data_IF_369164940053
#
_entry.id   IF_369164940053
#
_cell.length_a   1.000
_cell.length_b   1.000
_cell.length_c   1.000
_cell.angle_alpha   90.00
_cell.angle_beta   90.00
_cell.angle_gamma   90.00
#
_symmetry.space_group_name_H-M   'P 1'
#
loop_
_entity.id
_entity.type
_entity.pdbx_description
1 polymer ?
#
# COMPACT_ATOMS: atom_id res chain seq x y z
N UNK A 1 -14.44 9.58 6.74
CA UNK A 1 -14.10 10.60 6.76
C UNK A 1 -12.42 10.66 6.90
N UNK A 2 -12.48 10.79 5.62
CA UNK A 2 -11.02 10.48 4.75
C UNK A 2 -10.06 11.62 5.59
N UNK A 3 -9.57 11.27 7.13
CA UNK A 3 -8.78 11.98 7.49
C UNK A 3 -7.56 11.58 8.17
N UNK A 4 -7.23 10.47 7.42
CA UNK A 4 -5.50 9.43 7.56
C UNK A 4 -5.03 9.80 5.75
N UNK A 5 -3.68 10.53 5.79
CA UNK A 5 -2.74 10.64 5.06
C UNK A 5 -2.79 12.14 3.88
N UNK A 6 -3.00 12.99 4.12
CA UNK A 6 -2.35 14.25 3.79
C UNK A 6 -2.66 14.15 2.12
N UNK A 7 -3.77 13.96 1.68
CA UNK A 7 -4.10 13.39 0.15
C UNK A 7 -4.11 14.56 -0.59
N UNK A 8 -3.42 14.45 -1.51
CA UNK A 8 -3.84 15.48 -2.84
C UNK A 8 -4.75 14.95 -4.07
N UNK A 9 -6.02 15.49 -3.94
CA UNK A 9 -6.59 15.24 -5.28
C UNK A 9 -6.63 16.17 -6.58
N UNK A 10 -6.74 15.56 -7.91
CA UNK A 10 -6.63 16.29 -8.60
C UNK A 10 -7.70 15.37 -9.68
N UNK A 11 -8.42 16.65 -10.52
CA UNK A 11 -9.09 16.01 -11.97
C UNK A 11 -8.07 15.77 -13.13
N UNK A 12 -7.96 14.49 -13.49
CA UNK A 12 -7.07 14.56 -15.24
C UNK A 12 -8.08 14.54 -16.15
N UNK A 13 -8.75 15.53 -17.26
CA UNK A 13 -9.16 16.03 -17.99
C UNK A 13 -8.68 15.87 -19.47
N UNK A 14 -9.29 14.79 -20.63
CA UNK A 14 -8.62 15.31 -22.08
C UNK A 14 -9.32 16.38 -22.31
N UNK A 15 -8.81 17.39 -22.99
CA UNK A 15 -9.13 18.43 -23.88
C UNK A 15 -8.40 18.68 -25.29
N UNK A 16 -9.37 17.73 -26.29
CA UNK A 16 -8.49 18.32 -27.97
C UNK A 16 -7.46 16.96 -27.61
N UNK A 17 -6.52 18.30 -28.13
CA UNK A 17 -5.12 17.23 -28.32
C UNK A 17 -4.10 17.88 -26.77
N UNK A 18 -4.87 17.39 -25.89
CA UNK A 18 -3.94 18.53 -24.31
C UNK A 18 -4.72 17.34 -23.33
N UNK A 19 -4.36 17.25 -22.08
CA UNK A 19 -4.24 16.50 -20.60
C UNK A 19 -4.29 17.90 -19.86
N UNK A 20 -5.19 18.00 -19.07
CA UNK A 20 -5.66 19.40 -17.95
C UNK A 20 -5.68 18.96 -16.62
N UNK A 21 -4.80 19.15 -16.04
CA UNK A 21 -4.53 18.79 -14.42
C UNK A 21 -5.42 20.15 -13.63
N UNK A 22 -6.46 19.69 -13.29
CA UNK A 22 -7.40 21.27 -12.62
C UNK A 22 -7.78 20.49 -11.54
N UNK A 23 -8.94 20.80 -10.70
CA UNK A 23 -9.63 20.68 -9.17
C UNK A 23 -9.22 20.34 -8.46
N UNK A 24 -7.61 21.05 -7.94
CA UNK A 24 -7.01 20.53 -7.00
C UNK A 24 -7.65 20.51 -5.76
N UNK A 25 -7.41 19.53 -4.65
CA UNK A 25 -7.90 19.81 -3.35
C UNK A 25 -7.49 19.27 -2.31
N UNK A 26 -6.56 19.49 -1.57
CA UNK A 26 -5.91 18.84 -0.11
C UNK A 26 -7.13 19.01 0.80
N UNK A 27 -7.29 17.63 1.76
CA UNK A 27 -8.06 18.47 2.73
C UNK A 27 -7.48 18.91 4.05
N UNK A 28 -6.68 18.61 4.46
CA UNK A 28 -5.36 19.37 5.05
C UNK A 28 -5.27 20.71 4.58
N UNK A 29 -5.38 21.20 3.97
CA UNK A 29 -4.99 22.94 3.38
C UNK A 29 -6.07 23.13 2.50
N UNK A 30 -7.28 23.49 2.70
CA UNK A 30 -8.43 24.02 1.63
C UNK A 30 -8.10 24.96 1.02
N UNK A 31 -6.73 25.99 1.53
CA UNK A 31 -6.85 27.33 1.01
C UNK A 31 -5.78 26.93 -0.20
N UNK A 32 -5.52 25.74 -0.86
CA UNK A 32 -4.67 25.46 -1.97
C UNK A 32 -5.29 25.61 -3.41
N UNK A 33 -4.46 26.61 -3.92
CA UNK A 33 -5.01 27.48 -5.05
C UNK A 33 -3.79 27.07 -6.48
N UNK A 34 -3.92 26.26 -6.10
CA UNK A 34 -2.93 25.76 -7.40
C UNK A 34 -3.53 25.81 -9.17
N UNK A 35 -2.75 26.15 -9.86
CA UNK A 35 -2.72 26.19 -10.95
C UNK A 35 -3.71 25.51 -11.56
N UNK A 36 -4.20 25.64 -12.75
CA UNK A 36 -3.88 24.43 -14.32
C UNK A 36 -3.01 24.21 -14.54
N UNK A 37 -3.27 22.73 -15.22
CA UNK A 37 -1.62 22.60 -15.98
C UNK A 37 -2.31 21.92 -17.07
N UNK A 38 -1.37 22.19 -18.22
CA UNK A 38 -2.16 21.63 -19.98
C UNK A 38 -0.62 21.27 -20.08
N UNK A 39 -0.92 19.71 -20.68
CA UNK A 39 0.29 19.36 -21.25
C UNK A 39 -0.13 18.73 -22.81
N UNK A 40 0.37 19.05 -23.97
CA UNK A 40 -0.06 18.27 -25.01
C UNK A 40 0.34 16.72 -24.75
N UNK A 41 -1.60 16.31 -25.37
CA UNK A 41 -1.52 15.37 -25.11
C UNK A 41 -1.03 13.77 -25.61
N UNK A 42 0.32 13.80 -26.68
CA UNK A 42 1.10 13.09 -27.23
C UNK A 42 2.29 13.32 -25.73
N UNK A 43 2.63 14.66 -25.75
CA UNK A 43 3.60 14.76 -24.67
C UNK A 43 4.15 13.96 -23.27
N UNK A 44 2.66 14.15 -22.72
CA UNK A 44 1.77 13.28 -21.87
C UNK A 44 1.76 12.07 -21.83
N UNK A 45 1.48 11.11 -22.50
CA UNK A 45 1.51 9.96 -23.02
C UNK A 45 3.09 9.23 -22.93
N UNK A 46 3.88 10.28 -23.95
CA UNK A 46 5.35 9.74 -23.95
C UNK A 46 6.07 9.69 -22.64
N UNK A 47 5.88 10.89 -21.64
CA UNK A 47 6.09 11.19 -20.46
C UNK A 47 5.77 9.63 -19.50
N UNK A 48 4.39 9.73 -19.35
CA UNK A 48 3.49 8.36 -18.66
C UNK A 48 4.59 7.04 -19.30
N UNK A 49 4.96 7.13 -20.04
CA UNK A 49 5.45 5.84 -20.68
C UNK A 49 6.91 5.93 -19.79
N UNK A 50 7.62 6.74 -20.52
CA UNK A 50 8.89 6.82 -19.82
C UNK A 50 9.19 6.74 -18.05
N UNK A 51 7.65 7.45 -17.69
CA UNK A 51 8.19 6.97 -15.83
C UNK A 51 7.76 5.68 -15.55
N UNK A 52 6.89 4.80 -16.22
CA UNK A 52 6.45 3.56 -16.31
C UNK A 52 7.82 2.93 -16.21
N UNK A 53 8.90 3.26 -17.33
CA UNK A 53 10.16 2.35 -17.51
C UNK A 53 11.07 3.12 -15.97
N UNK A 54 11.00 3.78 -16.15
CA UNK A 54 11.95 4.60 -14.91
C UNK A 54 12.10 4.04 -13.65
N UNK A 55 13.31 3.43 -13.48
CA UNK A 55 13.18 3.23 -12.08
C UNK A 55 14.54 3.65 -11.04
N UNK A 56 15.09 4.97 -11.73
CA UNK A 56 16.21 5.76 -11.04
C UNK A 56 15.95 6.86 -9.44
N UNK A 57 14.35 6.06 -9.34
CA UNK A 57 13.97 7.12 -8.36
C UNK A 57 13.43 5.94 -7.33
N UNK A 58 13.52 4.37 -7.93
CA UNK A 58 12.93 3.55 -6.60
C UNK A 58 14.58 3.19 -5.96
N UNK A 59 14.14 3.48 -4.40
CA UNK A 59 15.53 3.03 -3.87
C UNK A 59 15.43 1.58 -3.52
N UNK A 60 16.04 0.98 -2.61
CA UNK A 60 16.47 -0.20 -2.16
C UNK A 60 15.02 -1.15 -1.36
N UNK A 61 14.66 -0.43 -0.43
CA UNK A 61 13.98 -0.80 -0.27
C UNK A 61 12.37 -0.57 -0.67
N UNK A 62 12.10 0.16 -1.71
CA UNK A 62 11.23 0.17 -2.67
C UNK A 62 11.27 -0.66 -3.46
N UNK A 63 12.00 -0.94 -4.00
CA UNK A 63 12.56 -2.26 -5.58
C UNK A 63 12.08 -3.54 -4.19
N UNK A 64 12.25 -3.86 -2.60
CA UNK A 64 12.14 -4.92 -2.26
C UNK A 64 10.93 -5.24 -2.23
N UNK A 65 10.54 -4.25 -2.02
CA UNK A 65 8.88 -4.18 -1.32
C UNK A 65 8.03 -4.70 -2.47
N UNK A 66 8.50 -3.81 -4.04
CA UNK A 66 7.59 -3.98 -4.62
C UNK A 66 7.76 -5.50 -5.62
N UNK A 67 9.10 -6.02 -5.55
CA UNK A 67 8.90 -7.49 -6.23
C UNK A 67 8.47 -8.76 -5.18
N UNK A 68 8.36 -8.18 -4.19
CA UNK A 68 8.30 -9.16 -2.92
C UNK A 68 6.46 -8.88 -2.98
N UNK A 69 5.96 -7.76 -3.80
CA UNK A 69 4.30 -7.82 -3.74
C UNK A 69 4.01 -8.54 -5.03
N UNK A 70 4.73 -8.57 -6.07
CA UNK A 70 4.86 -8.72 -7.39
C UNK A 70 4.69 -10.64 -7.08
N UNK A 71 5.39 -10.61 -6.08
CA UNK A 71 5.95 -12.44 -6.15
C UNK A 71 4.93 -12.90 -5.09
N UNK A 72 4.29 -12.40 -4.01
CA UNK A 72 3.51 -13.19 -3.44
C UNK A 72 1.81 -12.60 -4.07
N UNK A 73 1.50 -12.01 -5.16
CA UNK A 73 0.99 -12.29 -5.51
C UNK A 73 0.65 -12.97 -6.89
N UNK A 74 1.84 -13.17 -7.40
CA UNK A 74 1.82 -14.38 -8.28
C UNK A 74 1.66 -15.32 -7.77
N UNK A 75 1.09 -16.10 -6.26
CA UNK A 75 1.17 -17.21 -5.63
C UNK A 75 -0.55 -17.19 -5.42
N UNK A 76 -1.52 -16.90 -6.19
CA UNK A 76 -2.91 -16.59 -6.24
C UNK A 76 -3.44 -17.37 -4.81
N UNK A 77 -3.36 -18.63 -4.34
CA UNK A 77 -3.93 -19.55 -2.98
C UNK A 77 -3.00 -19.49 -2.02
N UNK A 78 -1.40 -18.76 -1.57
CA UNK A 78 -0.96 -18.90 -0.48
C UNK A 78 -1.86 -18.60 0.95
N UNK A 79 -2.58 -17.86 0.53
CA UNK A 79 -3.48 -17.23 1.83
C UNK A 79 -4.86 -17.79 1.69
N UNK A 80 -4.92 -18.38 0.73
CA UNK A 80 -6.46 -18.52 0.75
C UNK A 80 -6.44 -19.59 1.98
N UNK A 81 -5.85 -20.61 2.02
CA UNK A 81 -6.13 -21.92 3.86
C UNK A 81 -6.30 -20.89 4.76
N UNK A 82 -6.02 -19.54 5.05
CA UNK A 82 -5.81 -18.66 6.17
C UNK A 82 -6.68 -17.92 6.17
N UNK A 83 -7.75 -17.56 4.85
CA UNK A 83 -8.64 -16.93 5.24
C UNK A 83 -8.39 -14.95 4.78
N UNK A 84 -6.91 -15.14 3.94
CA UNK A 84 -6.63 -13.91 3.95
C UNK A 84 -6.75 -13.16 2.50
N UNK A 85 -6.50 -11.96 2.52
CA UNK A 85 -5.94 -10.65 1.20
C UNK A 85 -4.54 -10.60 1.61
N UNK A 86 -3.88 -10.42 0.39
CA UNK A 86 -2.49 -9.25 0.51
C UNK A 86 -3.45 -7.97 0.71
N UNK A 87 -3.23 -6.89 0.72
CA UNK A 87 -3.56 -5.50 0.91
C UNK A 87 -2.27 -4.74 0.47
N UNK A 88 -1.33 -4.99 0.68
CA UNK A 88 -0.01 -4.57 -0.48
C UNK A 88 1.55 -5.16 0.63
N UNK A 89 2.58 -3.97 0.09
CA UNK A 89 3.71 -4.47 0.63
C UNK A 89 4.36 -3.12 0.30
N UNK A 90 4.48 -2.40 1.63
CA UNK A 90 4.90 -0.81 1.67
C UNK A 90 6.50 -0.66 2.29
N UNK A 91 7.08 0.26 1.43
CA UNK A 91 8.31 1.05 1.87
C UNK A 91 7.92 2.75 2.20
N UNK A 92 8.77 2.98 3.31
CA UNK A 92 8.97 4.53 3.86
C UNK A 92 10.43 4.87 3.35
N UNK A 93 10.48 6.32 2.76
CA UNK A 93 12.09 7.11 2.99
C UNK A 93 12.36 7.14 4.76
N UNK A 94 11.14 7.49 5.16
CA UNK A 94 11.85 7.59 7.14
C UNK A 94 11.99 6.73 7.57
N UNK A 95 11.72 5.08 7.11
CA UNK A 95 12.11 4.23 7.80
C UNK A 95 13.00 3.18 6.04
N UNK A 96 13.78 3.36 6.01
CA UNK A 96 14.51 2.92 5.16
C UNK A 96 15.40 1.57 4.84
N UNK A 97 15.18 1.02 5.94
CA UNK A 97 15.82 -0.01 6.56
C UNK A 97 14.67 -1.32 6.80
N UNK A 98 13.28 -0.72 6.22
CA UNK A 98 12.20 -1.72 6.94
C UNK A 98 11.09 -1.61 5.73
N UNK A 99 10.34 -2.77 5.47
CA UNK A 99 9.00 -2.96 4.96
C UNK A 99 7.70 -3.38 5.77
N UNK A 100 7.29 -3.04 5.54
CA UNK A 100 5.70 -3.60 6.29
C UNK A 100 5.04 -4.30 4.88
N UNK A 101 4.54 -5.34 5.09
CA UNK A 101 3.33 -6.46 4.67
C UNK A 101 2.41 -6.50 5.64
N UNK A 102 1.13 -5.89 4.72
CA UNK A 102 -0.28 -5.86 5.45
C UNK A 102 -1.26 -6.80 4.83
N UNK A 103 -1.81 -7.32 5.76
CA UNK A 103 -2.74 -8.49 4.91
C UNK A 103 -4.38 -8.03 6.05
N UNK A 104 -5.16 -8.68 4.92
CA UNK A 104 -6.54 -8.41 5.39
C UNK A 104 -7.37 -9.81 5.42
N UNK A 105 -8.41 -9.92 6.87
CA UNK A 105 -8.75 -10.86 7.26
C UNK A 105 -10.37 -11.03 7.70
N UNK A 106 -11.62 -10.95 7.28
CA UNK A 106 -11.42 -12.37 6.20
C UNK A 106 -11.22 -11.67 4.68
N UNK A 107 -11.08 -12.77 3.92
CA UNK A 107 -10.78 -12.34 2.49
C UNK A 107 -11.33 -11.61 1.34
N UNK A 108 -12.78 -11.77 1.92
CA UNK A 108 -13.95 -11.05 1.15
C UNK A 108 -14.75 -10.30 1.94
N UNK A 109 -14.77 -9.31 2.44
CA UNK A 109 -15.93 -8.30 3.10
C UNK A 109 -17.11 -7.94 1.72
N UNK A 110 -17.71 -9.17 1.47
CA UNK A 110 -19.01 -8.61 1.07
C UNK A 110 -19.69 -7.21 1.03
N UNK A 111 -19.76 -7.21 2.68
CA UNK A 111 -20.43 -6.40 3.27
C UNK A 111 -19.29 -5.48 4.46
N UNK A 112 -19.53 -4.32 4.26
CA UNK A 112 -18.51 -3.28 4.87
C UNK A 112 -19.08 -3.75 6.57
N UNK A 113 -19.82 -3.98 7.03
CA UNK A 113 -20.07 -4.16 8.65
C UNK A 113 -20.04 -5.14 9.25
N UNK A 114 -19.43 -6.73 8.26
CA UNK A 114 -18.92 -7.36 8.69
C UNK A 114 -17.56 -7.18 9.52
N UNK A 115 -17.07 -8.07 10.78
CA UNK A 115 -16.03 -7.87 11.20
C UNK A 115 -14.44 -7.95 10.68
N UNK A 116 -13.88 -7.56 10.14
CA UNK A 116 -12.34 -7.33 10.06
C UNK A 116 -11.44 -7.12 10.54
N UNK A 117 -10.16 -7.24 10.29
CA UNK A 117 -8.99 -7.42 10.64
C UNK A 117 -7.81 -6.83 9.78
N UNK A 118 -6.54 -5.90 10.15
CA UNK A 118 -5.60 -5.90 9.25
C UNK A 118 -4.17 -6.08 10.25
N UNK A 119 -3.84 -7.21 9.59
CA UNK A 119 -2.31 -7.96 9.93
C UNK A 119 -1.68 -7.29 9.22
N UNK A 120 -0.79 -6.75 10.05
CA UNK A 120 0.97 -6.03 10.06
C UNK A 120 2.19 -6.97 9.90
N UNK A 121 2.99 -6.94 9.04
CA UNK A 121 4.72 -7.64 9.72
C UNK A 121 4.92 -6.46 8.96
N UNK A 122 6.51 -5.91 9.93
CA UNK A 122 7.62 -5.47 9.80
C UNK A 122 8.93 -6.19 9.74
N UNK A 123 9.01 -5.69 8.44
CA UNK A 123 10.29 -6.91 7.57
C UNK A 123 11.65 -6.18 7.24
N UNK A 124 12.75 -6.46 7.75
CA UNK A 124 14.26 -5.90 7.92
C UNK A 124 14.65 -6.05 6.51
N UNK A 125 14.78 -5.02 5.78
CA UNK A 125 15.82 -4.99 4.62
C UNK A 125 16.57 -4.48 4.72
N UNK A 126 18.01 -5.19 3.88
CA UNK A 126 19.55 -4.75 3.95
C UNK A 126 19.54 -4.07 2.40
N UNK A 127 20.66 -3.11 2.26
CA UNK A 127 21.71 -2.88 0.76
C UNK A 127 21.97 -3.76 0.11
N UNK A 128 21.79 -5.10 0.32
CA UNK A 128 21.56 -6.37 -0.80
C UNK A 128 20.27 -6.24 -1.84
N UNK A 129 21.20 -7.37 -2.87
CA UNK A 129 20.41 -7.16 -4.26
C UNK A 129 18.98 -7.37 -3.62
N UNK A 130 18.08 -6.83 -4.33
CA UNK A 130 16.65 -6.69 -3.98
C UNK A 130 15.62 -7.61 -4.20
N UNK A 131 16.13 -8.35 -5.56
CA UNK A 131 15.34 -9.35 -5.98
C UNK A 131 15.91 -10.60 -4.80
N UNK A 132 17.01 -11.22 -4.69
CA UNK A 132 16.90 -11.63 -4.02
C UNK A 132 16.42 -12.07 -2.36
N UNK A 133 16.70 -10.82 -2.11
CA UNK A 133 15.67 -10.18 -0.73
C UNK A 133 14.37 -10.46 -0.68
N UNK A 134 13.70 -10.33 -1.79
CA UNK A 134 12.41 -10.67 -2.22
C UNK A 134 12.26 -11.93 -1.78
N UNK A 135 12.93 -12.43 -2.91
CA UNK A 135 12.59 -13.93 -2.84
C UNK A 135 13.29 -15.06 -1.57
N UNK A 136 13.45 -14.16 -0.64
CA UNK A 136 14.11 -14.82 0.46
C UNK A 136 12.86 -14.18 1.44
N UNK A 137 12.25 -13.26 1.36
CA UNK A 137 11.16 -13.03 2.06
C UNK A 137 9.75 -13.68 2.08
N UNK A 138 9.36 -13.83 0.64
CA UNK A 138 8.54 -14.60 -0.24
C UNK A 138 8.32 -16.05 0.43
N UNK A 139 9.52 -16.42 0.42
CA UNK A 139 10.00 -18.13 0.89
C UNK A 139 9.53 -18.03 2.31
N UNK A 140 9.89 -17.04 3.26
CA UNK A 140 9.70 -16.90 4.73
C UNK A 140 8.23 -17.25 5.22
N UNK A 141 7.35 -15.74 4.63
CA UNK A 141 6.17 -15.35 4.63
C UNK A 141 5.24 -16.99 4.11
N UNK A 142 5.79 -17.40 3.16
CA UNK A 142 4.85 -18.74 2.28
C UNK A 142 5.15 -19.64 3.03
N UNK A 143 6.11 -20.17 4.17
CA UNK A 143 6.49 -21.70 4.92
C UNK A 143 5.34 -21.73 5.58
N UNK A 144 4.50 -20.58 6.40
CA UNK A 144 3.46 -20.79 7.10
C UNK A 144 2.44 -20.32 7.41
N UNK A 145 1.67 -19.85 8.30
CA UNK A 145 0.83 -19.03 8.63
C UNK A 145 1.02 -17.89 8.65
N UNK A 146 1.43 -16.41 7.96
CA UNK A 146 2.01 -15.29 7.94
C UNK A 146 1.36 -14.63 9.08
N UNK A 147 0.36 -14.74 9.51
CA UNK A 147 -0.68 -14.14 11.05
C UNK A 147 0.28 -14.79 12.29
N UNK A 148 0.96 -15.49 12.44
CA UNK A 148 1.34 -16.21 13.25
C UNK A 148 2.90 -15.57 14.02
N UNK A 149 3.13 -14.65 13.15
CA UNK A 149 4.32 -13.16 13.19
C UNK A 149 3.76 -12.00 13.33
N UNK A 150 3.00 -12.07 12.69
CA UNK A 150 1.95 -10.57 12.50
C UNK A 150 1.66 -9.67 13.88
N UNK A 151 1.16 -8.71 13.89
CA UNK A 151 0.59 -7.81 14.59
C UNK A 151 -0.55 -7.20 14.14
N UNK A 152 -1.65 -6.75 14.86
CA UNK A 152 -2.99 -6.18 14.49
C UNK A 152 -2.65 -5.01 14.62
N UNK A 153 -2.90 -4.28 13.39
CA UNK A 153 -2.60 -2.99 12.99
C UNK A 153 -4.07 -2.39 12.65
N UNK A 154 -5.09 -2.81 12.17
CA UNK A 154 -6.56 -2.17 12.20
C UNK A 154 -7.54 -3.19 11.92
N UNK A 155 -8.54 -2.66 11.80
CA UNK A 155 -9.89 -3.53 11.99
C UNK A 155 -11.23 -3.08 12.53
N UNK A 156 -12.19 -3.47 12.65
CA UNK A 156 -13.49 -2.79 13.02
C UNK A 156 -13.33 -3.11 14.48
N UNK A 157 -14.24 -2.41 15.13
CA UNK A 157 -14.42 -2.43 16.43
C UNK A 157 -14.83 -3.87 17.17
N UNK A 158 -15.41 -4.69 16.15
CA UNK A 158 -15.98 -5.65 16.70
C UNK A 158 -15.33 -7.15 16.30
N UNK A 159 -13.94 -6.73 15.63
CA UNK A 159 -13.36 -7.51 15.76
C UNK A 159 -12.38 -9.14 16.29
N UNK A 160 -13.21 -8.79 17.95
CA UNK A 160 -12.98 -9.87 18.64
C UNK A 160 -13.35 -11.29 18.50
N UNK A 161 -14.79 -10.72 17.47
CA UNK A 161 -15.54 -12.00 17.24
C UNK A 161 -14.64 -12.83 16.48
N UNK A 162 -13.93 -12.47 15.81
CA UNK A 162 -12.85 -12.88 14.58
C UNK A 162 -11.46 -14.00 16.05
N UNK A 163 -11.98 -13.80 17.22
CA UNK A 163 -10.64 -14.65 17.46
C UNK A 163 -9.65 -13.69 18.24
N UNK A 164 -9.54 -12.35 17.98
CA UNK A 164 -8.33 -11.92 18.09
C UNK A 164 -8.17 -10.91 18.74
N UNK A 165 -7.74 -10.56 20.32
CA UNK A 165 -7.24 -9.07 20.46
C UNK A 165 -7.32 -8.31 20.18
N UNK A 166 -7.73 -6.93 20.15
CA UNK A 166 -8.12 -5.78 19.73
C UNK A 166 -7.22 -5.11 20.46
N UNK A 167 -5.90 -4.77 19.55
CA UNK A 167 -4.96 -3.86 20.36
C UNK A 167 -5.68 -2.62 21.09
N UNK A 168 -4.81 -2.03 22.32
CA UNK A 168 -5.26 -1.17 23.26
C UNK A 168 -5.15 0.15 22.49
N UNK A 169 -6.71 0.39 22.47
CA UNK A 169 -5.91 1.68 22.12
C UNK A 169 -5.48 3.18 23.22
N UNK A 170 -4.34 3.68 22.69
CA UNK A 170 -4.17 4.50 22.84
C UNK A 170 -4.35 5.90 22.77
N UNK A 171 -5.73 5.69 23.87
CA UNK A 171 -6.11 7.15 24.37
C UNK A 171 -5.42 8.70 24.47
N UNK A 172 -4.05 8.18 24.52
CA UNK A 172 -3.36 9.69 24.62
C UNK A 172 -2.85 10.69 22.94
N UNK A 173 -3.06 9.98 22.02
CA UNK A 173 -3.41 10.20 20.82
C UNK A 173 -5.03 10.77 20.60
N UNK A 174 -5.83 10.94 21.31
CA UNK A 174 -6.72 11.46 20.59
C UNK A 174 -7.21 12.90 21.61
#
# INVERSE_FOLDING_TARGET
MEECCGALYMTLTPDGDHVVWAGWRDLANQDLGLPELRFTAAQYEAEVMRAVEDRSWEWPAGAVARLLEAGLRGRGDWLARWDCELEGVWASRKEPDRIRVVLRHPRELADSDLPWLQFGMTLPVSADDPSVQAEHLEARLTAGDPRATAEVWGGSHDAEQLGYPWPPVDLSLI
#
